data_IF_861248216160
#
_entry.id   IF_861248216160
#
_cell.length_a   1.000
_cell.length_b   1.000
_cell.length_c   1.000
_cell.angle_alpha   90.00
_cell.angle_beta   90.00
_cell.angle_gamma   90.00
#
_symmetry.space_group_name_H-M   'P 1'
#
loop_
_entity.id
_entity.type
_entity.pdbx_description
1 polymer ?
#
# COMPACT_ATOMS: atom_id res chain seq x y z
N UNK A 1 -28.19 -34.76 22.66
CA UNK A 1 -27.88 -33.65 23.38
C UNK A 1 -27.29 -33.30 22.38
N UNK A 2 -27.82 -32.05 22.00
CA UNK A 2 -26.81 -30.97 20.61
C UNK A 2 -26.81 -29.82 21.59
N UNK A 3 -25.35 -29.91 21.13
CA UNK A 3 -24.26 -28.34 21.53
C UNK A 3 -24.99 -27.37 20.87
N UNK A 4 -25.85 -26.22 21.24
CA UNK A 4 -26.87 -25.15 21.15
C UNK A 4 -25.73 -23.86 20.64
N UNK A 5 -24.46 -23.77 21.20
CA UNK A 5 -23.80 -22.79 20.93
C UNK A 5 -22.13 -23.12 20.40
N UNK A 6 -22.01 -22.84 19.52
CA UNK A 6 -20.90 -22.81 18.71
C UNK A 6 -20.57 -21.53 19.13
N UNK A 7 -20.63 -20.72 19.92
CA UNK A 7 -19.70 -19.87 20.50
C UNK A 7 -18.38 -19.44 20.96
N UNK A 8 -17.67 -19.39 19.66
CA UNK A 8 -15.79 -18.96 20.04
C UNK A 8 -16.03 -17.97 20.35
N UNK A 9 -15.89 -17.90 22.16
CA UNK A 9 -15.94 -17.02 22.95
C UNK A 9 -14.61 -15.97 22.91
N UNK A 10 -14.47 -15.25 21.90
CA UNK A 10 -13.32 -14.35 22.24
C UNK A 10 -14.27 -12.82 22.08
N UNK A 11 -14.04 -12.12 22.96
CA UNK A 11 -14.60 -10.34 22.41
C UNK A 11 -13.73 -9.97 21.65
N UNK A 12 -14.27 -9.92 20.51
CA UNK A 12 -13.51 -8.73 19.44
C UNK A 12 -13.58 -7.53 19.70
N UNK A 13 -13.56 -7.16 20.74
CA UNK A 13 -14.15 -5.68 20.56
C UNK A 13 -15.33 -5.29 20.51
N UNK A 14 -15.68 -3.54 20.63
CA UNK A 14 -16.43 -3.12 19.66
C UNK A 14 -16.40 -2.60 17.80
N UNK A 15 -17.22 -2.90 17.01
CA UNK A 15 -16.85 -2.51 15.94
C UNK A 15 -16.74 -1.04 15.67
N UNK A 16 -16.11 -0.43 15.04
CA UNK A 16 -16.18 1.39 15.42
C UNK A 16 -16.46 1.72 13.91
N UNK A 17 -17.38 2.98 13.88
CA UNK A 17 -18.26 3.46 13.46
C UNK A 17 -17.66 3.33 11.78
N UNK A 18 -18.38 3.33 10.56
CA UNK A 18 -17.46 2.55 9.23
C UNK A 18 -17.03 4.54 8.72
N UNK A 19 -17.50 5.58 9.37
CA UNK A 19 -16.67 7.02 9.50
C UNK A 19 -15.47 7.38 10.09
N UNK A 20 -15.23 6.66 10.55
CA UNK A 20 -13.80 6.48 11.41
C UNK A 20 -13.15 5.25 11.31
N UNK A 21 -13.58 3.79 10.56
CA UNK A 21 -12.91 2.51 10.57
C UNK A 21 -12.10 2.77 9.04
N UNK A 22 -13.20 3.68 8.13
CA UNK A 22 -12.86 4.10 6.58
C UNK A 22 -11.28 4.67 6.53
N UNK A 23 -11.43 5.63 7.03
CA UNK A 23 -10.31 6.85 6.83
C UNK A 23 -9.20 5.87 7.57
N UNK A 24 -8.91 5.20 9.15
CA UNK A 24 -8.25 4.84 9.52
C UNK A 24 -7.48 3.47 8.66
N UNK A 25 -7.98 2.24 7.85
CA UNK A 25 -8.09 1.90 7.08
C UNK A 25 -7.20 2.38 5.46
N UNK A 26 -7.83 3.27 5.35
CA UNK A 26 -6.90 4.27 4.02
C UNK A 26 -5.89 4.81 4.78
N UNK A 27 -5.32 5.08 5.65
CA UNK A 27 -4.14 5.64 6.15
C UNK A 27 -3.12 4.18 6.28
N UNK A 28 -3.78 3.91 7.24
CA UNK A 28 -2.69 2.34 7.65
C UNK A 28 -2.27 1.95 6.04
N UNK A 29 -3.23 2.39 4.96
CA UNK A 29 -2.44 1.22 3.33
C UNK A 29 -1.35 2.53 2.99
N UNK A 30 -1.86 3.49 3.51
CA UNK A 30 -0.89 4.91 3.14
C UNK A 30 0.81 4.50 3.22
N UNK A 31 0.44 4.16 4.90
CA UNK A 31 1.78 4.13 5.31
C UNK A 31 2.56 2.71 5.16
N UNK A 32 1.75 1.88 3.88
CA UNK A 32 2.42 0.91 3.48
C UNK A 32 2.63 -0.26 4.47
N UNK A 33 2.07 0.09 5.88
CA UNK A 33 1.76 -1.40 6.99
C UNK A 33 1.20 -2.81 6.28
N UNK A 34 2.01 -3.42 7.00
CA UNK A 34 1.68 -5.17 6.94
C UNK A 34 0.49 -5.31 7.47
N UNK A 35 -0.44 -6.46 6.62
CA UNK A 35 -1.41 -6.53 7.19
C UNK A 35 -1.85 -7.01 8.91
N UNK A 36 -0.51 -7.54 9.47
CA UNK A 36 -0.15 -7.77 10.49
C UNK A 36 -0.29 -6.95 11.51
N UNK A 37 0.28 -5.93 11.37
CA UNK A 37 0.48 -4.59 12.02
C UNK A 37 -0.54 -4.13 11.89
N UNK A 38 -1.53 -3.21 10.90
CA UNK A 38 -3.04 -3.12 11.09
C UNK A 38 -3.95 -3.50 11.67
N UNK A 39 -3.62 -5.08 12.14
CA UNK A 39 -4.33 -5.58 13.20
C UNK A 39 -3.96 -4.98 14.90
N UNK A 40 -2.85 -4.89 15.04
CA UNK A 40 -1.99 -4.17 16.08
C UNK A 40 -2.70 -2.71 16.45
N UNK A 41 -2.38 -1.81 14.97
CA UNK A 41 -2.95 -0.60 15.52
C UNK A 41 -4.43 -0.29 15.81
N UNK A 42 -5.70 -1.60 15.40
CA UNK A 42 -6.85 -1.36 15.08
C UNK A 42 -6.99 -1.91 16.55
N UNK A 43 -6.25 -2.99 17.00
CA UNK A 43 -6.68 -3.08 18.57
C UNK A 43 -6.15 -1.67 19.23
N UNK A 44 -5.00 -1.28 19.01
CA UNK A 44 -4.64 -0.08 20.07
C UNK A 44 -5.25 0.87 19.83
N UNK A 45 -5.72 1.61 18.87
CA UNK A 45 -6.29 2.44 18.54
C UNK A 45 -7.75 2.45 18.88
N UNK A 46 -8.17 1.63 18.49
CA UNK A 46 -9.79 1.53 18.62
C UNK A 46 -10.14 0.01 19.62
N UNK A 47 -9.50 -0.75 20.14
CA UNK A 47 -9.88 -1.52 21.02
C UNK A 47 -10.21 -2.80 20.05
N UNK A 48 -10.25 -3.29 18.50
CA UNK A 48 -10.87 -3.39 17.73
C UNK A 48 -10.15 -5.01 17.29
N UNK A 49 -10.37 -5.94 18.12
CA UNK A 49 -9.55 -7.17 17.79
C UNK A 49 -10.13 -8.16 16.64
N UNK A 50 -9.58 -8.31 15.53
CA UNK A 50 -10.11 -8.95 14.55
C UNK A 50 -9.20 -9.90 13.68
N UNK A 51 -9.56 -10.93 12.87
CA UNK A 51 -8.73 -11.46 12.28
C UNK A 51 -8.09 -11.30 10.93
N UNK A 52 -7.04 -11.60 10.13
CA UNK A 52 -6.93 -11.33 8.86
C UNK A 52 -7.52 -11.50 8.13
N UNK A 53 -8.69 -12.40 7.60
CA UNK A 53 -9.84 -12.56 7.15
C UNK A 53 -11.17 -11.33 6.92
N UNK A 54 -11.18 -11.24 8.24
CA UNK A 54 -12.15 -9.63 8.13
C UNK A 54 -11.27 -8.60 7.72
N UNK A 55 -10.55 -8.59 8.33
CA UNK A 55 -9.18 -7.26 7.26
C UNK A 55 -9.36 -7.01 5.99
N UNK A 56 -9.17 -8.44 5.63
CA UNK A 56 -8.94 -8.49 4.20
C UNK A 56 -10.72 -8.20 3.40
N UNK A 57 -11.91 -8.32 4.19
CA UNK A 57 -13.40 -8.41 3.65
C UNK A 57 -13.37 -6.63 4.42
N UNK A 58 -13.13 -6.11 5.34
CA UNK A 58 -13.25 -4.50 5.16
C UNK A 58 -12.43 -3.94 4.17
N UNK A 59 -10.76 -4.08 4.26
CA UNK A 59 -10.33 -3.18 3.06
C UNK A 59 -10.96 -3.49 1.77
N UNK A 60 -12.03 -4.80 1.11
CA UNK A 60 -12.97 -4.49 -0.43
C UNK A 60 -13.67 -3.36 0.51
N UNK A 61 -14.44 -3.75 1.14
CA UNK A 61 -15.95 -3.02 1.85
C UNK A 61 -15.10 -1.20 1.44
N UNK A 62 -13.93 -0.95 2.13
CA UNK A 62 -13.40 0.38 1.82
C UNK A 62 -12.66 0.59 1.12
N UNK A 63 -12.69 -0.27 -0.27
CA UNK A 63 -11.73 0.37 -1.37
C UNK A 63 -10.38 0.33 -1.31
N UNK A 64 -9.70 -0.27 0.08
CA UNK A 64 -8.39 0.39 0.26
C UNK A 64 -7.61 -0.32 -1.11
N UNK A 65 -6.83 0.57 -1.44
CA UNK A 65 -5.41 0.07 -2.18
C UNK A 65 -4.60 -0.68 -2.08
N UNK A 66 -4.58 -1.79 -2.63
CA UNK A 66 -3.91 -2.77 -2.46
C UNK A 66 -2.80 -2.80 -3.70
N UNK A 67 -1.60 -4.03 -2.92
CA UNK A 67 -0.24 -4.02 -4.13
C UNK A 67 -0.97 -4.56 -5.40
N UNK A 68 -1.28 -5.66 -5.50
CA UNK A 68 -1.67 -6.44 -6.40
C UNK A 68 -2.69 -6.01 -7.88
N UNK A 69 -2.94 -4.34 -7.82
CA UNK A 69 -3.61 -3.60 -8.25
C UNK A 69 -2.37 -2.64 -8.68
N UNK A 70 -1.49 -2.83 -9.46
CA UNK A 70 -0.76 -1.30 -9.52
C UNK A 70 -1.39 -0.14 -10.70
N UNK A 71 -0.95 0.64 -10.47
CA UNK A 71 -1.30 1.23 -11.95
C UNK A 71 -0.33 0.71 -12.93
N UNK A 72 -0.13 1.61 -14.34
CA UNK A 72 0.02 0.96 -15.63
C UNK A 72 1.81 1.18 -15.71
N UNK A 73 2.70 0.71 -16.27
CA UNK A 73 3.83 0.12 -16.03
C UNK A 73 4.50 1.60 -16.18
N UNK A 74 3.98 3.02 -17.50
CA UNK A 74 4.16 3.88 -17.95
C UNK A 74 4.07 5.18 -16.44
N UNK A 75 3.23 4.82 -15.61
CA UNK A 75 3.02 5.85 -14.67
C UNK A 75 3.67 5.27 -13.39
N UNK A 76 3.93 3.96 -13.24
CA UNK A 76 4.67 3.64 -12.40
C UNK A 76 6.24 3.70 -12.70
N UNK A 77 6.93 3.91 -13.76
CA UNK A 77 8.09 4.42 -14.11
C UNK A 77 8.09 5.96 -13.63
N UNK A 78 7.19 6.73 -14.31
CA UNK A 78 7.37 8.33 -13.76
C UNK A 78 7.33 8.41 -12.37
N UNK A 79 6.86 7.87 -11.74
CA UNK A 79 6.35 7.87 -10.20
C UNK A 79 8.00 7.68 -9.58
N UNK A 80 8.38 6.28 -9.78
CA UNK A 80 9.54 5.96 -9.58
C UNK A 80 11.04 6.86 -9.28
N UNK A 81 10.98 7.32 -10.90
CA UNK A 81 12.07 8.54 -11.65
C UNK A 81 11.45 9.46 -10.36
N UNK A 82 10.32 10.31 -10.63
CA UNK A 82 10.11 11.56 -9.48
C UNK A 82 10.87 11.30 -7.99
N UNK A 83 10.53 10.07 -7.64
CA UNK A 83 10.85 9.56 -6.13
C UNK A 83 12.58 9.75 -5.79
N UNK A 84 13.29 9.27 -7.06
CA UNK A 84 14.35 8.54 -7.18
C UNK A 84 15.09 10.21 -7.02
N UNK A 85 14.51 11.19 -8.34
CA UNK A 85 15.11 12.08 -8.44
C UNK A 85 15.64 13.14 -7.68
N UNK A 86 14.49 13.46 -6.58
CA UNK A 86 14.08 13.85 -5.23
C UNK A 86 15.05 13.01 -3.93
N UNK A 87 15.60 11.80 -4.02
CA UNK A 87 16.49 10.83 -3.64
C UNK A 87 17.76 10.80 -3.36
N UNK A 88 17.95 12.05 -3.88
CA UNK A 88 20.02 12.39 -4.79
C UNK A 88 20.50 11.92 -3.78
N UNK A 89 20.93 12.43 -2.79
CA UNK A 89 21.54 12.17 -1.55
C UNK A 89 21.38 10.55 -0.63
N UNK A 90 20.34 9.85 -0.78
CA UNK A 90 20.46 9.38 0.33
C UNK A 90 19.81 7.44 -0.63
N UNK A 91 21.16 6.31 -0.18
CA UNK A 91 21.05 5.12 -0.46
C UNK A 91 19.70 4.31 0.05
N UNK A 92 18.85 4.91 -0.53
CA UNK A 92 17.04 4.30 -0.17
C UNK A 92 16.99 3.01 -1.30
N UNK A 93 16.77 1.77 -0.41
CA UNK A 93 16.34 0.75 -0.96
C UNK A 93 15.07 0.39 -1.61
N UNK A 94 14.94 -0.11 -2.34
CA UNK A 94 13.05 -0.22 -3.04
C UNK A 94 12.71 -0.17 -2.31
N UNK A 95 12.21 -0.69 -0.75
CA UNK A 95 10.67 -0.81 0.51
C UNK A 95 11.13 1.02 0.56
N UNK A 96 11.82 1.83 0.80
CA UNK A 96 11.66 3.15 1.39
C UNK A 96 11.07 3.63 0.19
N UNK A 97 11.71 3.83 -1.06
CA UNK A 97 10.56 4.43 -2.30
C UNK A 97 9.53 3.92 -2.37
N UNK A 98 9.04 2.67 -2.57
CA UNK A 98 7.55 2.41 -2.49
C UNK A 98 6.95 3.05 -1.06
N UNK A 99 7.23 3.33 -0.26
CA UNK A 99 6.74 4.01 1.08
C UNK A 99 6.53 5.17 0.47
N UNK A 100 7.35 6.37 0.38
CA UNK A 100 7.30 7.65 0.21
C UNK A 100 6.77 7.54 -1.23
N UNK A 101 6.72 7.10 -2.37
CA UNK A 101 5.64 6.88 -3.44
C UNK A 101 4.38 6.90 -2.84
N UNK A 102 3.77 5.91 -2.03
CA UNK A 102 2.51 6.00 -0.85
C UNK A 102 2.18 7.00 -0.45
N UNK A 103 2.63 7.57 0.47
CA UNK A 103 2.62 8.49 1.03
C UNK A 103 2.33 9.69 0.30
N UNK A 104 3.03 9.98 -0.74
CA UNK A 104 3.22 11.30 -1.52
C UNK A 104 1.86 11.30 -2.58
N UNK A 105 1.82 10.28 -3.16
CA UNK A 105 0.95 10.11 -3.82
C UNK A 105 0.15 8.96 -4.18
N UNK A 106 -0.23 8.12 -2.58
CA UNK A 106 -1.17 7.17 -2.23
C UNK A 106 -1.50 6.02 -3.14
N UNK A 107 -0.73 5.43 -4.05
CA UNK A 107 -0.33 4.89 -5.01
C UNK A 107 0.66 3.03 -4.64
N UNK A 108 0.33 2.35 -5.03
CA UNK A 108 0.97 1.20 -4.50
C UNK A 108 1.54 0.21 -5.46
N UNK A 109 2.98 0.47 -6.05
CA UNK A 109 3.77 -0.09 -6.78
C UNK A 109 4.19 -1.39 -6.30
N UNK A 110 4.71 -2.76 -6.62
CA UNK A 110 5.50 -3.43 -6.53
C UNK A 110 7.03 -3.44 -6.63
N UNK A 111 7.17 -4.72 -5.97
CA UNK A 111 8.81 -4.06 -5.74
C UNK A 111 9.84 -4.53 -7.01
N UNK A 112 8.99 -5.32 -7.95
CA UNK A 112 9.73 -5.51 -8.79
C UNK A 112 9.41 -4.93 -10.28
N UNK A 113 8.35 -3.87 -10.48
CA UNK A 113 8.32 -2.51 -10.97
C UNK A 113 9.28 -1.92 -10.28
N UNK A 114 9.68 -1.51 -9.38
CA UNK A 114 10.46 -0.82 -9.05
C UNK A 114 12.50 -0.44 -9.42
N UNK A 115 12.53 -1.63 -9.91
CA UNK A 115 14.08 -2.15 -10.40
C UNK A 115 13.65 -0.89 -12.22
N UNK A 116 14.47 -0.57 -12.42
CA UNK A 116 14.42 0.13 -14.09
C UNK A 116 14.43 -1.26 -14.82
N UNK A 117 13.46 -1.45 -15.67
CA UNK A 117 14.17 -2.73 -16.77
C UNK A 117 15.17 -2.09 -18.03
N UNK A 118 16.17 -2.43 -18.20
CA UNK A 118 17.24 -1.77 -18.84
C UNK A 118 16.31 -1.89 -20.55
N UNK A 119 15.11 -2.20 -20.56
CA UNK A 119 14.20 -2.33 -21.80
C UNK A 119 13.50 -0.71 -21.96
N UNK A 120 13.59 0.17 -21.02
CA UNK A 120 13.05 1.25 -20.87
C UNK A 120 14.12 2.67 -21.09
N UNK A 121 15.45 2.45 -20.88
CA UNK A 121 16.21 3.30 -20.98
C UNK A 121 16.89 3.83 -22.45
N UNK A 122 16.66 2.94 -23.35
CA UNK A 122 16.78 3.07 -25.21
C UNK A 122 16.14 3.85 -25.64
N UNK A 123 15.39 4.01 -25.15
CA UNK A 123 14.21 5.31 -26.23
C UNK A 123 14.21 6.59 -26.59
N UNK A 124 15.29 7.38 -26.08
CA UNK A 124 15.06 8.48 -25.47
C UNK A 124 16.59 9.25 -26.07
N UNK A 125 17.75 7.79 -26.70
CA UNK A 125 19.00 8.96 -26.84
C UNK A 125 18.95 9.25 -28.80
N UNK A 126 18.22 9.57 -29.16
CA UNK A 126 17.65 9.81 -30.64
C UNK A 126 17.73 11.07 -31.30
N UNK A 127 17.24 12.19 -30.51
CA UNK A 127 16.58 13.28 -31.00
C UNK A 127 17.75 14.56 -30.53
N UNK A 128 18.81 14.78 -30.02
CA UNK A 128 19.63 15.83 -30.22
C UNK A 128 20.71 15.99 -30.99
N UNK A 129 20.67 15.81 -32.40
CA UNK A 129 20.99 16.32 -33.45
C UNK A 129 21.13 16.97 -34.61
N UNK A 130 20.41 18.09 -34.39
CA UNK A 130 19.81 18.76 -35.84
C UNK A 130 20.04 20.11 -35.21
N UNK A 131 20.80 21.50 -35.35
CA UNK A 131 21.18 21.83 -36.75
C UNK A 131 22.00 23.11 -35.72
N UNK A 132 23.44 23.44 -36.69
CA UNK A 132 24.38 24.39 -36.17
C UNK A 132 24.97 24.75 -38.09
#
# INVERSE_FOLDING_TARGET
MVNQSGANGHYNGTRPPDSVLGPALHDYSKRSLPLNQRLAYLTKDFGYTIGLTTLKKLNREFKVKTVKKPPPDHISATLVAEVMMNNVSSRNGPRTIQTQISLQHGVKIPRDTMVPRPDFLDADVSQNNVDT
#
